data_IF_056263022369
#
_entry.id   IF_056263022369
#
_cell.length_a   1.000
_cell.length_b   1.000
_cell.length_c   1.000
_cell.angle_alpha   90.00
_cell.angle_beta   90.00
_cell.angle_gamma   90.00
#
_symmetry.space_group_name_H-M   'P 1'
#
loop_
_entity.id
_entity.type
_entity.pdbx_description
1 polymer ?
#
# COMPACT_ATOMS: atom_id res chain seq x y z
N UNK A 1 -18.09 18.93 -13.07
CA UNK A 1 -17.29 18.36 -11.95
C UNK A 1 -16.99 19.28 -11.00
N UNK A 2 -17.64 19.65 -10.08
CA UNK A 2 -17.25 20.37 -9.17
C UNK A 2 -16.02 20.40 -8.15
N UNK A 3 -14.58 20.76 -8.12
CA UNK A 3 -13.86 21.28 -7.84
C UNK A 3 -13.77 21.04 -6.54
N UNK A 4 -14.03 19.81 -5.44
CA UNK A 4 -14.53 20.02 -4.14
C UNK A 4 -12.85 20.49 -3.86
N UNK A 5 -13.63 22.10 -3.07
CA UNK A 5 -12.40 22.80 -2.27
C UNK A 5 -11.89 21.68 -1.28
N UNK A 6 -10.30 21.02 -1.10
CA UNK A 6 -9.91 20.20 -0.14
C UNK A 6 -9.61 21.02 0.67
N UNK A 7 -10.69 21.87 1.92
CA UNK A 7 -10.56 21.97 3.08
C UNK A 7 -9.81 21.08 4.23
N UNK A 8 -9.27 22.17 5.08
CA UNK A 8 -8.56 20.48 5.92
C UNK A 8 -9.02 19.76 6.91
N UNK A 9 -10.23 19.52 6.72
CA UNK A 9 -11.54 18.82 7.92
C UNK A 9 -11.69 17.27 7.92
N UNK A 10 -11.17 16.99 6.95
CA UNK A 10 -10.73 15.48 6.85
C UNK A 10 -9.03 15.02 6.96
N UNK A 11 -8.19 16.02 6.82
CA UNK A 11 -6.81 15.69 7.23
C UNK A 11 -6.31 16.18 8.13
N UNK A 12 -4.37 15.46 8.55
CA UNK A 12 -4.15 15.90 9.61
C UNK A 12 -2.87 17.25 9.24
N UNK A 13 -3.83 17.75 8.19
CA UNK A 13 -3.19 19.70 7.77
C UNK A 13 -4.36 20.36 8.67
N UNK A 14 -3.79 21.23 9.03
CA UNK A 14 -4.28 22.85 9.23
C UNK A 14 -4.79 23.80 7.94
N UNK A 15 -5.77 24.38 8.36
CA UNK A 15 -5.95 25.28 7.49
C UNK A 15 -4.82 26.71 6.45
N UNK A 16 -4.02 26.59 7.54
CA UNK A 16 -3.03 27.49 7.42
C UNK A 16 -1.87 26.46 7.01
N UNK A 17 -1.51 25.50 7.24
CA UNK A 17 -0.97 24.82 6.48
C UNK A 17 -1.18 24.14 5.02
N UNK A 18 -2.48 24.05 4.89
CA UNK A 18 -3.44 23.65 3.72
C UNK A 18 -2.49 25.15 2.84
N UNK A 19 -3.41 26.08 3.04
CA UNK A 19 -3.02 27.52 2.71
C UNK A 19 -1.38 28.11 2.38
N UNK A 20 -0.58 27.27 3.19
CA UNK A 20 0.82 27.80 2.52
C UNK A 20 1.19 26.58 1.58
N UNK A 21 0.88 25.31 1.22
CA UNK A 21 0.98 24.24 0.12
C UNK A 21 0.76 24.62 -0.62
N UNK A 22 -0.60 25.17 -0.93
CA UNK A 22 -1.06 25.84 -2.67
C UNK A 22 -0.33 26.73 -2.67
N UNK A 23 0.00 27.71 -2.15
CA UNK A 23 1.03 28.78 -2.41
C UNK A 23 2.32 28.11 -3.05
N UNK A 24 3.26 27.04 -2.09
CA UNK A 24 4.73 26.66 -2.83
C UNK A 24 4.19 25.82 -3.89
N UNK A 25 2.95 25.03 -4.00
CA UNK A 25 2.65 24.45 -5.53
C UNK A 25 2.32 25.39 -6.53
N UNK A 26 2.29 26.55 -6.06
CA UNK A 26 1.71 27.90 -7.21
C UNK A 26 3.33 28.87 -7.30
N UNK A 27 4.26 28.31 -7.06
CA UNK A 27 5.70 28.57 -7.41
C UNK A 27 6.16 29.57 -6.25
N UNK A 28 5.41 30.05 -5.71
CA UNK A 28 5.85 31.12 -4.28
C UNK A 28 6.95 30.93 -3.63
N UNK A 29 7.49 31.32 -3.12
CA UNK A 29 8.85 31.15 -2.29
C UNK A 29 8.66 31.22 -0.86
N UNK A 30 8.90 30.70 0.32
CA UNK A 30 8.72 31.38 1.60
C UNK A 30 8.69 32.45 2.08
N UNK A 31 9.62 33.54 1.62
CA UNK A 31 9.96 34.64 1.64
C UNK A 31 8.52 35.48 1.51
N UNK A 32 8.02 35.40 0.14
CA UNK A 32 6.95 35.67 -0.65
C UNK A 32 5.86 35.49 0.20
N UNK A 33 5.60 34.54 0.41
CA UNK A 33 4.43 33.67 1.17
C UNK A 33 4.40 34.24 2.39
N UNK A 34 5.61 34.63 3.15
CA UNK A 34 6.34 35.31 4.26
C UNK A 34 4.99 37.14 4.19
N UNK A 35 5.78 37.53 2.95
CA UNK A 35 5.44 38.72 3.23
C UNK A 35 3.77 39.19 2.50
N UNK A 36 3.02 37.85 1.82
CA UNK A 36 1.91 37.52 2.02
C UNK A 36 0.60 37.31 2.78
N UNK A 37 1.17 36.86 4.06
CA UNK A 37 0.51 36.67 5.10
C UNK A 37 1.11 37.26 6.24
N UNK A 38 1.49 38.28 6.01
CA UNK A 38 1.86 39.29 7.32
C UNK A 38 2.88 38.75 8.76
N UNK A 39 3.14 37.50 8.10
CA UNK A 39 4.40 36.92 8.92
C UNK A 39 5.78 36.90 8.78
N UNK A 40 6.67 36.39 9.74
CA UNK A 40 8.43 35.80 9.66
C UNK A 40 8.14 35.03 8.29
N UNK A 41 9.64 34.80 7.80
CA UNK A 41 10.12 33.74 7.04
C UNK A 41 10.22 32.55 7.74
N UNK A 42 10.72 32.60 9.04
CA UNK A 42 10.99 31.67 9.88
C UNK A 42 9.30 30.86 10.48
N UNK A 43 8.67 31.76 10.67
CA UNK A 43 7.04 30.93 10.53
C UNK A 43 6.65 29.89 9.97
N UNK A 44 6.95 30.78 8.47
CA UNK A 44 6.75 29.92 6.85
C UNK A 44 7.26 28.64 7.24
N UNK A 45 8.69 28.86 7.28
CA UNK A 45 9.43 27.42 7.47
C UNK A 45 8.83 26.73 8.39
N UNK A 46 9.09 27.00 9.88
CA UNK A 46 8.28 26.11 10.21
C UNK A 46 7.11 25.30 10.36
N UNK A 47 5.94 25.89 10.06
CA UNK A 47 4.42 25.51 9.86
C UNK A 47 5.09 24.47 8.29
N UNK A 48 5.24 25.14 6.89
CA UNK A 48 5.91 24.33 5.97
C UNK A 48 6.63 23.08 6.58
N UNK A 49 7.78 22.65 7.26
CA UNK A 49 7.95 21.42 7.58
C UNK A 49 7.09 20.92 8.37
N UNK A 50 6.46 21.18 9.35
CA UNK A 50 5.15 20.63 10.01
C UNK A 50 4.07 19.64 9.27
N UNK A 51 3.74 20.65 8.23
CA UNK A 51 3.12 20.07 7.45
C UNK A 51 3.77 19.09 6.37
N UNK A 52 4.47 18.93 5.72
CA UNK A 52 5.73 18.02 5.18
C UNK A 52 5.45 16.61 6.48
N UNK A 53 5.90 17.47 7.65
CA UNK A 53 6.06 15.83 8.49
C UNK A 53 4.75 15.37 8.72
N UNK A 54 3.64 15.95 8.76
CA UNK A 54 2.10 15.54 8.82
C UNK A 54 2.02 14.74 7.45
N UNK A 55 2.46 14.62 6.33
CA UNK A 55 1.84 14.17 5.26
C UNK A 55 2.75 12.68 4.92
N UNK A 56 4.37 13.31 5.48
CA UNK A 56 5.12 12.05 5.21
C UNK A 56 4.65 10.59 6.70
N UNK A 57 4.30 11.01 7.72
CA UNK A 57 3.53 10.73 8.57
C UNK A 57 2.46 9.81 8.17
N UNK A 58 1.61 10.17 7.54
CA UNK A 58 0.60 9.95 6.96
C UNK A 58 0.31 8.87 5.63
N UNK A 59 1.40 8.88 4.99
CA UNK A 59 2.04 8.01 3.87
C UNK A 59 2.48 6.95 4.87
N UNK A 60 3.57 6.95 5.48
CA UNK A 60 3.77 5.80 6.52
C UNK A 60 2.81 5.15 7.16
N UNK A 61 2.23 5.73 7.77
CA UNK A 61 0.58 5.00 8.16
C UNK A 61 -0.27 4.36 7.71
N UNK A 62 -0.40 4.87 6.18
CA UNK A 62 -0.86 3.86 5.03
C UNK A 62 -0.42 2.92 4.57
N UNK A 63 1.05 2.94 4.52
CA UNK A 63 1.94 1.85 4.33
C UNK A 63 1.99 0.93 5.24
N UNK A 64 2.23 1.38 6.50
CA UNK A 64 1.47 0.70 7.54
C UNK A 64 0.27 -0.33 7.46
N UNK A 65 -0.17 0.42 7.51
CA UNK A 65 -1.91 -0.04 7.56
C UNK A 65 -2.35 -1.15 6.61
N UNK A 66 -1.79 -0.99 4.57
CA UNK A 66 -1.13 -2.01 4.00
C UNK A 66 -0.39 -3.23 4.00
N UNK A 67 0.71 -3.34 5.16
CA UNK A 67 1.49 -3.89 5.60
C UNK A 67 1.07 -4.92 6.67
N UNK A 68 -0.16 -4.36 7.57
CA UNK A 68 -0.86 -5.10 8.60
C UNK A 68 -1.81 -5.61 7.58
N UNK A 69 -2.67 -4.93 6.48
CA UNK A 69 -2.81 -5.48 5.56
C UNK A 69 -2.27 -6.68 4.76
N UNK A 70 -1.09 -6.72 4.74
CA UNK A 70 -0.28 -8.02 3.28
C UNK A 70 -0.88 -9.61 4.10
N UNK A 71 -1.84 -9.88 4.01
CA UNK A 71 -3.09 -10.92 4.73
C UNK A 71 -2.57 -11.88 4.69
N UNK A 72 -2.34 -12.92 3.67
CA UNK A 72 -1.75 -14.65 3.19
C UNK A 72 -0.34 -14.66 2.81
N UNK A 73 0.74 -14.74 3.23
CA UNK A 73 1.73 -15.64 3.48
C UNK A 73 1.24 -17.12 3.36
N UNK A 74 1.66 -18.06 2.69
CA UNK A 74 1.01 -19.07 2.68
C UNK A 74 2.62 -19.92 2.34
N UNK A 75 3.16 -20.96 3.62
CA UNK A 75 4.08 -21.80 3.03
C UNK A 75 3.17 -23.21 2.48
N UNK A 76 3.41 -23.60 1.23
CA UNK A 76 3.42 -25.05 0.81
C UNK A 76 4.80 -25.71 1.53
N UNK A 77 4.26 -27.13 2.15
CA UNK A 77 5.31 -27.74 2.89
C UNK A 77 5.87 -28.84 1.66
N UNK A 78 6.80 -29.56 1.90
CA UNK A 78 7.13 -30.44 1.29
C UNK A 78 6.14 -32.04 1.58
N UNK A 79 5.55 -32.44 0.52
CA UNK A 79 4.37 -33.32 0.43
C UNK A 79 2.85 -32.63 0.36
N UNK A 80 3.09 -31.80 0.95
CA UNK A 80 1.50 -30.73 0.43
C UNK A 80 0.94 -30.50 -0.88
N UNK A 81 -0.12 -30.74 -1.16
CA UNK A 81 -0.99 -30.44 -2.37
C UNK A 81 -1.01 -28.72 -3.00
N UNK A 82 -0.97 -28.77 -4.05
CA UNK A 82 -1.16 -27.35 -4.20
C UNK A 82 -2.42 -27.17 -4.32
N UNK A 83 -3.22 -27.62 -4.17
CA UNK A 83 -4.78 -27.38 -4.55
C UNK A 83 -5.15 -27.26 -3.38
N UNK A 84 -4.64 -28.03 -2.30
CA UNK A 84 -5.14 -27.09 -0.98
C UNK A 84 -4.29 -26.22 -0.06
N UNK A 85 -3.21 -26.01 -0.50
CA UNK A 85 -2.85 -24.91 -0.60
C UNK A 85 -3.73 -23.38 -1.42
N UNK A 86 -3.96 -23.85 -2.25
CA UNK A 86 -4.44 -23.06 -2.87
C UNK A 86 -6.32 -22.34 -2.25
N UNK A 87 -6.81 -23.08 -1.55
CA UNK A 87 -7.93 -23.23 -0.73
C UNK A 87 -7.23 -22.37 0.14
N UNK A 88 -6.18 -22.79 0.91
CA UNK A 88 -5.62 -22.52 1.87
C UNK A 88 -5.64 -20.20 2.17
N UNK A 89 -4.66 -19.84 0.38
CA UNK A 89 -4.77 -18.96 0.02
C UNK A 89 -6.02 -17.95 0.09
N UNK A 90 -7.08 -19.02 -0.90
CA UNK A 90 -8.03 -17.95 -0.61
C UNK A 90 -8.95 -17.96 0.41
N UNK A 91 -8.97 -18.64 1.36
CA UNK A 91 -9.31 -18.50 2.58
C UNK A 91 -9.00 -17.50 3.70
N UNK A 92 -7.57 -17.39 3.37
CA UNK A 92 -7.13 -16.30 4.22
C UNK A 92 -7.44 -14.93 2.92
N UNK A 93 -7.41 -14.58 2.10
CA UNK A 93 -7.73 -13.97 1.50
C UNK A 93 -9.07 -13.20 1.62
N UNK A 94 -10.26 -13.98 1.76
CA UNK A 94 -11.34 -13.60 1.75
C UNK A 94 -11.41 -13.51 3.56
N UNK A 95 -11.13 -14.15 4.27
CA UNK A 95 -10.83 -13.10 5.85
C UNK A 95 -10.11 -12.11 6.14
N UNK A 96 -9.25 -11.86 5.04
CA UNK A 96 -8.61 -10.03 4.90
C UNK A 96 -9.67 -8.91 3.84
N UNK A 97 -10.46 -9.62 3.06
CA UNK A 97 -11.49 -8.95 2.77
C UNK A 97 -10.66 -8.42 1.40
N UNK A 98 -10.02 -9.63 0.79
CA UNK A 98 -9.23 -9.43 -0.54
C UNK A 98 -9.80 -10.26 -1.33
N UNK A 99 -9.60 -9.54 -2.43
CA UNK A 99 -10.21 -10.12 -3.76
C UNK A 99 -8.21 -10.61 -4.73
N UNK A 100 -8.74 -12.33 -4.66
CA UNK A 100 -7.29 -13.05 -5.29
C UNK A 100 -7.73 -12.65 -7.14
N UNK A 101 -6.74 -12.18 -7.79
CA UNK A 101 -7.10 -11.76 -8.96
C UNK A 101 -6.94 -12.96 -10.11
N UNK A 102 -6.63 -14.22 -9.74
CA UNK A 102 -6.87 -15.43 -10.56
C UNK A 102 -7.73 -15.99 -9.80
N UNK A 103 -8.07 -17.19 -10.38
CA UNK A 103 -9.28 -18.40 -9.83
C UNK A 103 -8.80 -19.65 -9.68
N UNK A 104 -8.85 -20.59 -9.19
CA UNK A 104 -8.34 -21.68 -8.10
C UNK A 104 -7.74 -22.24 -9.46
N UNK A 105 -8.04 -22.68 -10.83
CA UNK A 105 -7.43 -23.12 -11.92
C UNK A 105 -6.50 -22.23 -12.62
N UNK A 106 -6.46 -20.53 -12.46
CA UNK A 106 -5.60 -20.19 -12.89
C UNK A 106 -4.05 -19.99 -11.75
N UNK A 107 -4.66 -20.30 -10.28
CA UNK A 107 -3.80 -20.15 -9.62
C UNK A 107 -2.62 -21.52 -9.21
N UNK A 108 -3.55 -22.64 -9.59
CA UNK A 108 -2.55 -24.06 -9.54
C UNK A 108 -1.99 -23.92 -11.15
N UNK A 109 -1.99 -23.26 -12.34
CA UNK A 109 -1.64 -23.61 -13.87
C UNK A 109 -0.74 -22.10 -12.88
N UNK A 110 -0.14 -21.10 -12.18
CA UNK A 110 0.60 -20.14 -12.26
C UNK A 110 1.77 -20.88 -11.08
N UNK A 111 1.70 -21.95 -10.46
CA UNK A 111 2.38 -22.53 -9.53
C UNK A 111 2.99 -23.61 -9.95
N UNK A 112 2.23 -24.09 -10.59
CA UNK A 112 3.13 -25.02 -11.64
C UNK A 112 4.00 -24.25 -13.02
N UNK A 113 3.65 -23.37 -13.76
CA UNK A 113 4.54 -22.44 -14.47
C UNK A 113 5.81 -21.96 -13.48
N UNK A 114 5.80 -21.46 -12.31
CA UNK A 114 6.83 -20.60 -11.70
C UNK A 114 8.10 -22.00 -11.08
N UNK A 115 7.13 -22.61 -10.07
CA UNK A 115 7.44 -23.93 -9.05
C UNK A 115 7.40 -25.33 -9.71
N UNK A 116 7.72 -25.01 -10.95
CA UNK A 116 7.41 -26.73 -11.53
C UNK A 116 8.61 -27.90 -11.18
N UNK A 117 10.21 -26.67 -11.46
CA UNK A 117 10.97 -27.98 -10.76
C UNK A 117 10.43 -28.24 -9.24
N UNK A 118 9.81 -28.12 -8.61
CA UNK A 118 9.40 -28.33 -7.04
C UNK A 118 8.39 -28.87 -6.76
N UNK A 119 8.00 -29.27 -8.22
CA UNK A 119 6.63 -30.17 -7.94
C UNK A 119 7.08 -31.71 -8.65
N UNK A 120 6.44 -32.35 -7.90
CA UNK A 120 6.29 -33.64 -8.51
C UNK A 120 4.44 -33.61 -8.69
N UNK A 121 4.16 -33.17 -9.88
CA UNK A 121 2.69 -33.23 -10.48
C UNK A 121 1.85 -32.07 -9.72
N UNK A 122 1.09 -32.94 -8.69
CA UNK A 122 0.45 -31.74 -7.47
C UNK A 122 1.16 -31.28 -6.23
N UNK A 123 1.90 -32.33 -5.85
CA UNK A 123 2.67 -32.21 -4.71
C UNK A 123 4.38 -31.53 -4.86
N UNK A 124 4.50 -30.63 -3.66
CA UNK A 124 5.46 -30.11 -3.31
C UNK A 124 6.73 -30.84 -3.09
N UNK A 125 7.86 -31.17 -3.96
CA UNK A 125 8.81 -31.80 -3.51
C UNK A 125 9.74 -30.91 -2.69
N UNK A 126 9.56 -29.48 -2.49
CA UNK A 126 10.13 -28.63 -1.66
C UNK A 126 9.54 -27.74 -1.10
N UNK A 127 9.49 -26.87 -1.10
CA UNK A 127 9.19 -25.84 -0.19
C UNK A 127 8.26 -24.62 -1.21
N UNK A 128 7.63 -23.93 -1.29
CA UNK A 128 7.14 -23.14 -2.00
C UNK A 128 6.53 -22.07 -1.41
N UNK A 129 6.74 -20.98 -1.23
CA UNK A 129 5.88 -19.79 -0.85
C UNK A 129 5.22 -19.19 -1.69
N UNK A 130 3.55 -18.95 -1.33
CA UNK A 130 3.18 -17.94 -2.00
C UNK A 130 2.55 -17.03 -1.14
N UNK A 131 2.81 -15.49 -2.01
CA UNK A 131 2.48 -14.43 -1.15
C UNK A 131 1.39 -13.88 -1.85
N UNK A 132 0.48 -13.40 -1.31
CA UNK A 132 -1.04 -12.32 -1.98
C UNK A 132 -0.49 -11.08 -1.48
N UNK A 133 -0.24 -9.79 -3.09
CA UNK A 133 -0.55 -8.49 -2.48
C UNK A 133 -1.37 -8.19 -2.17
N UNK A 134 -1.77 -6.90 -2.01
CA UNK A 134 -2.83 -5.93 -1.62
C UNK A 134 -3.36 -5.35 -2.95
N UNK A 135 -2.89 -6.27 -4.18
CA UNK A 135 -3.39 -5.55 -5.50
C UNK A 135 -4.08 -6.72 -5.92
N UNK A 136 -3.91 -8.00 -5.38
CA UNK A 136 -4.73 -9.52 -5.70
C UNK A 136 -3.61 -10.07 -6.16
N UNK A 137 -2.55 -9.86 -6.81
CA UNK A 137 -1.56 -10.77 -7.34
C UNK A 137 -0.83 -11.79 -6.31
N UNK A 138 -0.64 -12.87 -6.97
CA UNK A 138 0.13 -14.07 -6.10
C UNK A 138 1.50 -14.20 -6.55
N UNK A 139 2.57 -14.13 -5.57
CA UNK A 139 3.97 -14.09 -5.72
C UNK A 139 4.36 -15.55 -5.50
N UNK A 140 4.94 -16.14 -6.44
CA UNK A 140 5.87 -17.45 -5.88
C UNK A 140 7.36 -17.67 -5.83
N UNK A 141 7.73 -18.03 -5.07
CA UNK A 141 8.84 -18.10 -4.93
C UNK A 141 9.52 -19.42 -4.29
#
# INVERSE_FOLDING_TARGET
MRLNTMTGENTFLTETQVKILKLRNSGLTQAEIARKLGTSRANICSIEQRAKRNIKRAKETLALAEKIKAPASIMIEAGEDILDAAKRLFKAADGADLKVSLDTPGLVSEIKTQAGEKLDGRIASEKISLVLTSDGDVMIS
#
